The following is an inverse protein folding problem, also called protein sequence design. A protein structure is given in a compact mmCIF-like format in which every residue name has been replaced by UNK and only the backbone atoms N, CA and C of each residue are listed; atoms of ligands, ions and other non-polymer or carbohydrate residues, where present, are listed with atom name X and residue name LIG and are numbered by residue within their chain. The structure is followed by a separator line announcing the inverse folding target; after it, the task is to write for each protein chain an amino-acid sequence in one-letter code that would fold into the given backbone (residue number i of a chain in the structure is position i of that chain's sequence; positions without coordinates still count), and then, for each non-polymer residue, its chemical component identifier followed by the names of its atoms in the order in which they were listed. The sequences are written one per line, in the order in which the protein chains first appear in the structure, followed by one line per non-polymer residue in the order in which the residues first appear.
data_IF_947257783653
#
_entry.id   IF_947257783653
#
_cell.length_a   1.000
_cell.length_b   1.000
_cell.length_c   1.000
_cell.angle_alpha   90.00
_cell.angle_beta   90.00
_cell.angle_gamma   90.00
#
_symmetry.space_group_name_H-M   'P 1'
#
loop_
_entity.id
_entity.type
_entity.pdbx_description
1 polymer ?
#
# COMPACT_ATOMS: atom_id res chain seq x y z
N UNK A 1 7.55 -17.86 -7.47
CA UNK A 1 6.87 -17.83 -6.65
C UNK A 1 6.57 -18.85 -6.06
N UNK A 2 6.44 -18.83 -4.45
CA UNK A 2 6.10 -20.56 -3.83
C UNK A 2 4.61 -20.40 -3.72
N UNK A 3 4.47 -21.89 -3.09
CA UNK A 3 2.91 -22.17 -3.28
C UNK A 3 2.23 -21.50 -2.62
N UNK A 4 2.78 -20.73 -1.29
CA UNK A 4 1.96 -19.85 -0.42
C UNK A 4 1.37 -18.43 -1.47
N UNK A 5 2.54 -17.93 -1.74
CA UNK A 5 3.06 -16.36 -2.64
C UNK A 5 1.72 -16.61 -3.65
N UNK A 6 2.08 -18.02 -4.57
CA UNK A 6 0.89 -18.31 -5.70
C UNK A 6 -0.32 -18.17 -5.05
N UNK A 7 -0.77 -18.92 -4.01
CA UNK A 7 -2.09 -18.90 -3.72
C UNK A 7 -2.68 -17.32 -3.08
N UNK A 8 -1.47 -16.63 -2.40
CA UNK A 8 -2.02 -15.55 -1.90
C UNK A 8 -2.70 -14.57 -2.81
N UNK A 9 -1.86 -14.35 -4.21
CA UNK A 9 -1.95 -13.87 -5.42
C UNK A 9 -3.59 -14.13 -6.15
N UNK A 10 -3.77 -15.11 -6.32
CA UNK A 10 -4.96 -15.89 -6.54
C UNK A 10 -5.85 -15.28 -5.94
N UNK A 11 -5.97 -15.56 -4.15
CA UNK A 11 -7.04 -14.47 -3.72
C UNK A 11 -6.96 -13.13 -3.73
N UNK A 12 -5.97 -12.44 -3.51
CA UNK A 12 -5.72 -11.20 -3.90
C UNK A 12 -5.99 -10.31 -5.30
N UNK A 13 -6.01 -11.16 -6.34
CA UNK A 13 -6.93 -11.19 -7.59
C UNK A 13 -8.49 -10.94 -7.61
N UNK A 14 -8.36 -11.99 -6.43
CA UNK A 14 -10.09 -11.81 -6.57
C UNK A 14 -10.86 -10.85 -5.38
N UNK A 15 -9.94 -10.49 -4.48
CA UNK A 15 -10.17 -9.69 -4.00
C UNK A 15 -10.21 -7.83 -3.97
N UNK A 16 -9.55 -7.81 -4.95
CA UNK A 16 -8.82 -6.62 -5.02
C UNK A 16 -9.82 -5.73 -6.71
N UNK A 17 -10.14 -4.24 -6.09
CA UNK A 17 -10.51 -3.25 -6.88
C UNK A 17 -9.71 -2.90 -8.37
N UNK A 18 -10.36 -2.99 -9.06
CA UNK A 18 -9.89 -1.91 -9.94
C UNK A 18 -10.30 -0.59 -10.44
N UNK A 19 -10.14 -0.25 -11.64
CA UNK A 19 -10.89 1.44 -11.42
C UNK A 19 -11.89 1.12 -11.14
N UNK A 20 -13.17 0.19 -11.86
CA UNK A 20 -14.79 0.55 -11.49
C UNK A 20 -15.03 0.32 -10.37
N UNK A 21 -14.30 -0.63 -9.71
CA UNK A 21 -14.41 -0.60 -7.97
C UNK A 21 -14.03 0.62 -6.86
N UNK A 22 -13.54 1.01 -7.46
CA UNK A 22 -12.98 2.17 -6.61
C UNK A 22 -13.91 3.20 -6.09
N UNK A 23 -14.21 3.35 -4.98
CA UNK A 23 -14.80 4.20 -4.42
C UNK A 23 -14.21 5.62 -3.46
N UNK A 24 -13.13 5.37 -3.44
CA UNK A 24 -12.20 6.48 -2.59
C UNK A 24 -12.14 7.47 -3.83
N UNK A 25 -12.23 8.70 -4.17
CA UNK A 25 -12.28 9.43 -5.77
C UNK A 25 -10.55 9.99 -5.98
N UNK A 26 -9.47 9.83 -4.79
CA UNK A 26 -8.36 9.56 -5.06
C UNK A 26 -8.01 9.00 -5.16
N UNK A 27 -7.84 7.23 -4.75
CA UNK A 27 -7.30 5.98 -5.41
C UNK A 27 -8.37 5.73 -6.69
N UNK A 28 -8.76 6.28 -7.36
CA UNK A 28 -9.57 5.80 -8.52
C UNK A 28 -8.80 6.98 -9.32
N UNK A 29 -8.15 8.43 -9.30
CA UNK A 29 -7.15 8.83 -10.16
C UNK A 29 -6.15 8.10 -9.80
N UNK A 30 -5.67 7.84 -8.90
CA UNK A 30 -4.58 7.66 -8.71
C UNK A 30 -4.49 6.25 -9.81
N UNK A 31 -5.24 5.03 -9.90
CA UNK A 31 -5.51 4.03 -11.08
C UNK A 31 -5.77 4.55 -11.95
N UNK A 32 -6.04 5.68 -12.39
CA UNK A 32 -5.87 6.42 -13.38
C UNK A 32 -4.43 6.75 -14.05
N UNK A 33 -4.49 7.79 -13.36
CA UNK A 33 -2.16 8.06 -13.35
C UNK A 33 -1.90 6.69 -13.62
N UNK A 34 -1.87 5.63 -13.14
CA UNK A 34 -1.08 4.49 -13.22
C UNK A 34 -1.31 4.27 -14.75
N UNK A 35 -2.31 3.84 -15.31
CA UNK A 35 -2.48 3.18 -16.64
C UNK A 35 -2.33 4.48 -17.40
N UNK A 36 -2.26 5.22 -17.02
CA UNK A 36 -1.78 6.18 -18.31
C UNK A 36 -0.24 6.73 -18.17
N UNK A 37 0.47 6.15 -17.36
CA UNK A 37 2.07 6.05 -17.32
C UNK A 37 2.70 5.13 -17.32
N UNK A 38 2.50 4.28 -17.97
CA UNK A 38 2.76 2.41 -17.67
C UNK A 38 4.17 2.22 -17.56
N UNK A 39 4.99 3.21 -18.17
CA UNK A 39 6.65 3.32 -18.12
C UNK A 39 7.23 3.10 -16.52
N UNK A 40 6.11 4.01 -15.83
CA UNK A 40 6.41 4.12 -14.18
C UNK A 40 6.63 2.94 -13.39
N UNK A 41 7.42 3.08 -12.31
CA UNK A 41 7.41 1.82 -11.36
C UNK A 41 6.35 2.34 -10.68
N UNK A 42 5.98 1.55 -9.94
CA UNK A 42 5.11 1.39 -8.62
C UNK A 42 5.43 3.06 -7.66
N UNK A 43 6.20 2.53 -7.40
CA UNK A 43 7.04 3.98 -6.48
C UNK A 43 7.24 5.24 -6.95
N UNK A 44 7.71 5.53 -7.98
CA UNK A 44 7.76 6.50 -9.28
C UNK A 44 6.18 6.94 -9.09
N UNK A 45 5.26 6.17 -9.34
CA UNK A 45 3.68 6.58 -9.33
C UNK A 45 3.42 7.08 -8.02
N UNK A 46 3.33 6.04 -7.14
CA UNK A 46 3.18 7.15 -5.86
C UNK A 46 3.81 8.30 -5.58
N UNK A 47 5.05 7.95 -5.67
CA UNK A 47 5.57 9.54 -5.26
C UNK A 47 5.19 10.83 -5.93
N UNK A 48 5.06 10.75 -7.58
CA UNK A 48 4.15 11.64 -8.04
C UNK A 48 3.42 11.94 -7.73
N UNK A 49 2.54 11.10 -7.65
CA UNK A 49 0.98 11.28 -7.89
C UNK A 49 0.33 11.93 -6.37
N UNK A 50 1.03 11.20 -5.32
CA UNK A 50 0.79 12.14 -4.19
C UNK A 50 1.14 12.39 -3.36
N UNK A 51 2.29 13.39 -3.65
CA UNK A 51 3.18 14.20 -3.62
C UNK A 51 3.80 14.31 -2.12
N UNK A 52 3.81 13.35 -1.29
CA UNK A 52 4.78 13.27 -0.12
C UNK A 52 5.56 14.09 0.31
N UNK A 53 5.76 15.01 1.47
CA UNK A 53 6.61 15.49 1.85
C UNK A 53 7.93 14.18 1.96
N UNK A 54 7.90 13.21 2.14
CA UNK A 54 8.97 12.53 2.80
C UNK A 54 8.35 10.81 2.13
N UNK A 55 9.17 10.25 1.08
CA UNK A 55 9.11 8.62 0.89
C UNK A 55 9.97 7.75 1.35
N UNK A 56 9.71 7.03 2.03
CA UNK A 56 10.30 5.72 2.78
C UNK A 56 10.66 4.68 2.17
N UNK A 57 11.11 3.49 2.39
CA UNK A 57 10.96 2.06 2.17
C UNK A 57 11.58 1.07 3.37
N UNK A 58 10.86 0.12 2.74
CA UNK A 58 11.05 -0.81 4.47
C UNK A 58 10.66 -2.58 4.05
N UNK A 59 10.94 -3.34 4.80
CA UNK A 59 10.20 -5.04 4.48
C UNK A 59 9.02 -4.82 5.54
N UNK A 60 8.31 -5.72 5.47
CA UNK A 60 7.08 -5.62 6.51
C UNK A 60 7.58 -5.80 7.55
N UNK A 61 8.57 -6.98 7.80
CA UNK A 61 9.08 -7.46 8.87
C UNK A 61 9.63 -6.19 10.12
N UNK A 62 9.95 -4.98 9.27
CA UNK A 62 11.09 -3.93 9.68
C UNK A 62 10.04 -2.47 10.01
N UNK A 63 8.86 -2.67 9.36
CA UNK A 63 8.16 -1.81 8.78
C UNK A 63 7.45 -1.12 10.15
N UNK A 64 7.07 -1.72 11.89
CA UNK A 64 6.72 -1.18 12.31
C UNK A 64 7.53 0.24 13.01
N UNK A 65 9.04 -0.10 13.24
CA UNK A 65 9.80 0.49 13.72
C UNK A 65 9.61 1.94 12.74
N UNK A 66 9.30 1.92 11.54
CA UNK A 66 9.61 2.73 10.65
C UNK A 66 8.17 3.95 10.98
N UNK A 67 6.33 3.00 11.00
CA UNK A 67 5.87 3.79 11.21
C UNK A 67 5.37 4.47 12.51
N UNK A 68 6.19 4.34 14.00
CA UNK A 68 6.52 4.62 15.04
C UNK A 68 7.13 6.15 14.85
N UNK A 69 8.33 6.21 13.87
CA UNK A 69 9.34 7.42 14.31
C UNK A 69 9.30 8.21 12.90
N UNK A 70 8.26 7.72 11.76
CA UNK A 70 8.23 8.66 10.59
C UNK A 70 7.68 10.05 10.85
N UNK A 71 7.97 10.88 10.04
CA UNK A 71 7.00 12.54 10.22
C UNK A 71 6.09 12.30 9.36
N UNK A 72 5.16 13.33 9.86
CA UNK A 72 3.71 13.39 9.43
C UNK A 72 4.08 13.88 8.03
N UNK A 73 2.72 13.42 7.36
CA UNK A 73 2.86 13.37 6.06
C UNK A 73 4.07 12.76 4.89
N UNK A 74 4.34 11.28 5.79
CA UNK A 74 4.97 10.64 4.94
C UNK A 74 4.13 9.20 4.31
N UNK A 75 4.67 9.01 3.27
CA UNK A 75 4.04 8.06 2.59
C UNK A 75 5.56 6.86 2.96
N UNK A 76 4.75 5.52 3.11
CA UNK A 76 5.74 4.47 3.31
C UNK A 76 5.83 3.28 2.43
N UNK A 77 6.45 2.54 1.79
CA UNK A 77 6.90 1.66 0.91
C UNK A 77 7.16 0.44 1.42
N UNK A 78 5.96 -0.34 1.65
CA UNK A 78 6.14 -1.71 2.38
C UNK A 78 6.44 -2.94 1.48
N UNK A 79 7.85 -3.64 1.55
CA UNK A 79 7.93 -4.85 0.46
C UNK A 79 7.48 -6.33 1.17
N UNK A 80 7.35 -7.51 0.42
CA UNK A 80 7.21 -8.42 0.93
C UNK A 80 5.60 -8.85 1.83
N UNK A 81 4.67 -8.12 1.79
CA UNK A 81 3.58 -8.01 2.95
C UNK A 81 2.87 -9.35 2.28
N UNK A 82 2.95 -10.11 1.25
CA UNK A 82 2.29 -11.62 0.99
C UNK A 82 3.48 -12.66 1.07
N UNK A 83 4.51 -12.51 1.52
CA UNK A 83 5.80 -13.38 0.90
C UNK A 83 5.59 -14.73 1.69
N UNK A 84 4.99 -14.85 2.84
CA UNK A 84 4.60 -16.00 3.54
C UNK A 84 3.44 -15.79 4.84
N UNK A 85 3.00 -16.60 5.69
CA UNK A 85 1.58 -16.38 6.52
C UNK A 85 2.21 -15.48 7.49
N UNK A 86 3.46 -15.51 8.01
CA UNK A 86 4.01 -14.54 8.82
C UNK A 86 3.99 -12.79 8.42
N UNK A 87 4.58 -12.99 6.94
CA UNK A 87 4.54 -11.52 6.64
C UNK A 87 3.19 -10.82 6.40
N UNK A 88 2.45 -11.72 5.93
CA UNK A 88 0.72 -10.99 5.55
C UNK A 88 0.20 -11.02 7.07
N UNK A 89 0.34 -11.68 8.19
CA UNK A 89 -0.22 -11.66 9.63
C UNK A 89 0.71 -10.19 9.92
N UNK A 90 2.12 -9.78 9.41
CA UNK A 90 2.53 -8.46 9.90
C UNK A 90 1.92 -7.97 9.41
N UNK A 91 1.67 -7.76 8.06
CA UNK A 91 0.75 -6.58 7.06
C UNK A 91 -0.11 -6.06 7.82
N UNK A 92 -1.25 -7.32 8.06
CA UNK A 92 -2.44 -6.74 8.69
C UNK A 92 -2.34 -6.21 10.54
N UNK A 93 -1.40 -6.45 10.71
CA UNK A 93 -1.58 -5.71 12.45
C UNK A 93 -0.97 -4.73 12.21
N UNK A 94 0.17 -4.34 11.16
CA UNK A 94 0.64 -3.27 10.94
C UNK A 94 -0.38 -2.17 10.51
N UNK A 95 -1.41 -2.20 9.64
CA UNK A 95 -2.47 -1.68 9.40
C UNK A 95 -3.49 -1.32 10.69
N UNK A 96 -3.35 -1.64 11.71
CA UNK A 96 -3.61 -1.68 13.14
C UNK A 96 -3.33 -0.27 13.69
N UNK A 97 -2.15 0.24 13.24
CA UNK A 97 -1.02 0.84 14.12
C UNK A 97 -1.74 2.36 14.41
N UNK A 98 -1.94 2.82 15.24
CA UNK A 98 -2.67 4.25 14.93
C UNK A 98 -2.58 5.19 14.13
N UNK A 99 -1.04 5.83 13.97
CA UNK A 99 -0.54 6.60 12.93
C UNK A 99 -1.04 6.22 11.60
N UNK A 100 -1.47 4.81 10.99
CA UNK A 100 -1.82 4.66 9.87
C UNK A 100 -3.12 5.55 10.10
N UNK A 101 -3.07 6.06 8.61
CA UNK A 101 -4.21 6.45 8.21
C UNK A 101 -4.68 6.12 6.91
N UNK A 102 -4.19 5.36 5.82
CA UNK A 102 -4.83 4.61 4.98
C UNK A 102 -3.19 3.54 4.47
N UNK A 103 -3.57 2.90 4.24
CA UNK A 103 -2.67 1.62 3.41
C UNK A 103 -3.73 1.37 2.15
N UNK A 104 -3.11 1.17 1.01
CA UNK A 104 -3.06 0.05 -0.47
C UNK A 104 -2.05 -1.22 0.05
N UNK A 105 -2.69 -1.92 -0.57
CA UNK A 105 -1.79 -3.47 -1.00
C UNK A 105 -2.21 -3.53 -2.60
N UNK A 106 -0.84 -3.61 -2.99
CA UNK A 106 -0.39 -4.09 -4.19
C UNK A 106 -0.37 -5.32 -4.48
N UNK A 107 -0.36 -6.24 -3.39
CA UNK A 107 -0.08 -7.48 -3.46
C UNK A 107 1.67 -7.91 -3.68
N UNK A 108 2.23 -7.34 -4.29
CA UNK A 108 4.07 -7.27 -4.13
C UNK A 108 4.57 -6.13 -2.90
N UNK A 109 3.82 -5.21 -3.23
CA UNK A 109 4.38 -3.66 -2.33
C UNK A 109 3.05 -3.68 -1.72
N UNK A 110 2.79 -3.16 -0.06
CA UNK A 110 2.23 -2.21 0.08
C UNK A 110 2.52 -0.51 0.29
N UNK A 111 1.45 0.33 0.63
CA UNK A 111 2.25 1.52 0.63
C UNK A 111 1.05 1.87 1.94
N UNK A 112 1.71 2.73 2.86
CA UNK A 112 1.02 3.38 4.23
C UNK A 112 1.01 4.79 3.69
N UNK A 113 0.14 5.06 4.11
CA UNK A 113 0.20 7.13 4.47
C UNK A 113 0.01 7.38 6.00
N UNK A 114 0.56 8.46 6.21
CA UNK A 114 0.91 8.94 7.85
C UNK A 114 0.33 10.40 7.44
N UNK A 115 -0.56 10.82 7.27
CA UNK A 115 -1.18 12.33 6.57
C UNK A 115 -2.82 12.45 7.69
N UNK A 116 -2.71 13.36 8.32
CA UNK A 116 -3.10 14.25 9.51
C UNK A 116 -4.56 14.45 8.91
N UNK A 117 -4.81 15.09 8.07
CA UNK A 117 -5.89 15.33 6.81
C UNK A 117 -7.00 14.55 6.84
N UNK A 118 -6.13 12.88 6.89
CA UNK A 118 -7.12 12.32 6.23
C UNK A 118 -7.72 11.45 7.68
N UNK A 119 -9.24 11.92 7.68
CA UNK A 119 -10.28 12.05 9.14
C UNK A 119 -10.62 10.62 8.92
N UNK A 120 -10.62 9.42 8.36
CA UNK A 120 -10.97 7.91 8.68
C UNK A 120 -9.92 6.99 8.08
N UNK A 121 -9.47 6.36 9.02
CA UNK A 121 -9.00 5.15 8.28
C UNK A 121 -9.17 4.10 7.29
N UNK A 122 -8.77 4.03 5.86
CA UNK A 122 -9.42 3.52 4.84
C UNK A 122 -7.87 2.66 4.58
N UNK A 123 -8.41 0.97 3.99
CA UNK A 123 -8.01 -0.18 3.97
C UNK A 123 -7.52 -0.11 2.42
N UNK A 124 -7.28 -0.31 1.15
CA UNK A 124 -7.74 -0.54 -0.09
C UNK A 124 -6.57 -1.78 -0.53
N UNK A 125 -7.15 -2.77 -1.12
CA UNK A 125 -6.51 -4.20 -1.47
C UNK A 125 -6.62 -3.39 -3.32
N UNK A 126 -5.37 -3.43 -4.02
CA UNK A 126 -6.02 -2.47 -5.67
C UNK A 126 -4.56 -3.56 -6.32
N UNK A 127 -5.36 -3.59 -7.52
CA UNK A 127 -4.72 -4.36 -8.60
C UNK A 127 -4.33 -3.11 -9.73
N UNK A 128 -3.14 -3.16 -10.07
CA UNK A 128 -2.76 -2.46 -10.99
C UNK A 128 -2.33 -3.23 -12.21
#
# INVERSE_FOLDING_TARGET
MNGYKLWAYCKFRWKSIGRHGAHSPSLFSFIEYSKANPLLSLEEKLSDFFKTSKLLKTDVLEAYSYVDSAAADSLIIVHSIHDSTLHAKTWETLKLHPRITRSIDFFFVGAIFIKADYKQKEHFIVRI
#
